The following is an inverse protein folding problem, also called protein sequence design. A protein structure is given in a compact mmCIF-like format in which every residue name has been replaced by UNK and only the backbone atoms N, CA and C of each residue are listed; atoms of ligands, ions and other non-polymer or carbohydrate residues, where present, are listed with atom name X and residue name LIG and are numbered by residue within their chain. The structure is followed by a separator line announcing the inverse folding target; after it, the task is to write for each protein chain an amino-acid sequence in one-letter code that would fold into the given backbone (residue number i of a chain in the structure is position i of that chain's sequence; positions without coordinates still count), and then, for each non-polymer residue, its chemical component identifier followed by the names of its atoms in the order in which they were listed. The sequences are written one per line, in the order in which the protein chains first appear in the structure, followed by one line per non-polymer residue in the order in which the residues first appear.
data_IF_939090144453
#
_entry.id   IF_939090144453
#
_cell.length_a   1.000
_cell.length_b   1.000
_cell.length_c   1.000
_cell.angle_alpha   90.00
_cell.angle_beta   90.00
_cell.angle_gamma   90.00
#
_symmetry.space_group_name_H-M   'P 1'
#
loop_
_entity.id
_entity.type
_entity.pdbx_description
1 polymer ?
#
# COMPACT_ATOMS: atom_id res chain seq x y z
N UNK A 1 23.95 -12.76 -7.38
CA UNK A 1 24.21 -11.90 -8.58
C UNK A 1 22.62 -12.08 -9.55
N UNK A 2 21.51 -11.17 -9.68
CA UNK A 2 20.07 -10.92 -10.36
C UNK A 2 20.14 -10.06 -11.59
N UNK A 3 20.26 -11.35 -12.60
CA UNK A 3 20.63 -10.75 -14.01
C UNK A 3 19.04 -10.53 -14.21
N UNK A 4 18.82 -9.21 -13.80
CA UNK A 4 17.44 -8.56 -14.68
C UNK A 4 17.64 -8.22 -15.92
N UNK A 5 17.25 -9.15 -16.82
CA UNK A 5 17.21 -8.47 -18.37
C UNK A 5 16.97 -6.88 -18.13
N UNK A 6 18.04 -6.20 -19.15
CA UNK A 6 17.67 -4.49 -19.21
C UNK A 6 16.71 -5.03 -20.54
N UNK A 7 14.94 -5.09 -20.66
CA UNK A 7 14.05 -5.40 -21.17
C UNK A 7 13.94 -3.22 -22.07
N UNK A 8 14.35 -3.11 -23.30
CA UNK A 8 14.22 -2.42 -23.92
C UNK A 8 12.79 -1.41 -24.35
N UNK A 9 12.09 -0.94 -23.11
CA UNK A 9 10.89 -0.53 -23.06
C UNK A 9 10.63 0.57 -24.15
N UNK A 10 11.65 0.77 -25.17
CA UNK A 10 11.57 1.63 -26.19
C UNK A 10 11.10 0.82 -27.50
N UNK A 11 10.92 -0.26 -27.19
CA UNK A 11 10.52 -1.34 -28.78
C UNK A 11 9.50 -1.66 -27.70
N UNK A 12 8.38 -1.08 -28.30
CA UNK A 12 6.64 -2.16 -28.08
C UNK A 12 6.87 -3.14 -29.51
N UNK A 13 7.17 -4.71 -28.91
CA UNK A 13 6.82 -4.99 -30.00
C UNK A 13 5.60 -5.69 -30.42
N UNK A 14 5.33 -6.66 -31.18
CA UNK A 14 3.55 -7.35 -30.63
C UNK A 14 3.52 -8.11 -29.98
N UNK A 15 4.53 -8.61 -29.58
CA UNK A 15 5.08 -10.07 -28.47
C UNK A 15 4.65 -9.38 -27.03
N UNK A 16 5.44 -8.26 -26.82
CA UNK A 16 5.52 -7.84 -25.46
C UNK A 16 3.97 -6.79 -25.50
N UNK A 17 3.34 -6.23 -26.85
CA UNK A 17 1.92 -5.47 -26.53
C UNK A 17 1.04 -5.67 -25.66
N UNK A 18 0.64 -7.11 -25.86
CA UNK A 18 -0.66 -7.96 -25.16
C UNK A 18 -0.13 -7.53 -22.79
N UNK A 19 1.15 -7.89 -22.83
CA UNK A 19 1.83 -7.67 -21.66
C UNK A 19 1.60 -6.01 -21.22
N UNK A 20 2.05 -5.36 -21.87
CA UNK A 20 2.00 -3.89 -21.79
C UNK A 20 0.38 -3.33 -21.51
N UNK A 21 -0.73 -3.69 -22.49
CA UNK A 21 -1.83 -3.52 -22.22
C UNK A 21 -2.34 -3.98 -20.67
N UNK A 22 -1.95 -4.71 -20.60
CA UNK A 22 -2.85 -6.06 -19.27
C UNK A 22 -1.79 -4.71 -18.13
N UNK A 23 -0.77 -4.50 -18.12
CA UNK A 23 -0.18 -3.84 -16.88
C UNK A 23 -0.37 -2.23 -16.81
N UNK A 24 -0.99 -1.58 -18.24
CA UNK A 24 -2.02 -0.44 -18.09
C UNK A 24 -3.52 -0.32 -17.49
N UNK A 25 -3.99 -1.75 -17.53
CA UNK A 25 -4.94 -1.50 -17.61
C UNK A 25 -5.12 -1.87 -15.95
N UNK A 26 -4.16 -2.48 -15.01
CA UNK A 26 -4.24 -3.21 -14.00
C UNK A 26 -3.51 -1.83 -13.40
N UNK A 27 -3.12 -0.67 -13.25
CA UNK A 27 -2.22 0.29 -13.07
C UNK A 27 -3.44 1.50 -13.08
N UNK A 28 -4.54 1.61 -13.98
CA UNK A 28 -5.44 2.30 -14.72
C UNK A 28 -6.19 2.05 -12.89
N UNK A 29 -6.73 0.43 -13.08
CA UNK A 29 -7.39 -0.02 -11.76
C UNK A 29 -7.38 0.08 -10.84
N UNK A 30 -6.28 0.50 -10.42
CA UNK A 30 -5.54 1.03 -8.89
C UNK A 30 -5.50 2.14 -8.50
N UNK A 31 -5.49 3.17 -9.57
CA UNK A 31 -5.87 4.28 -9.39
C UNK A 31 -7.33 4.74 -9.04
N UNK A 32 -8.25 4.54 -10.06
CA UNK A 32 -9.55 4.76 -10.05
C UNK A 32 -9.93 4.42 -8.56
N UNK A 33 -9.76 2.86 -7.86
CA UNK A 33 -9.98 2.41 -6.79
C UNK A 33 -9.19 3.40 -5.26
N UNK A 34 -8.07 3.55 -5.60
CA UNK A 34 -7.13 4.61 -4.63
C UNK A 34 -7.68 5.52 -4.47
N UNK A 35 -8.51 6.53 -5.94
CA UNK A 35 -8.61 8.17 -5.62
C UNK A 35 -10.10 7.38 -5.04
N UNK A 36 -10.62 6.87 -5.41
CA UNK A 36 -12.01 6.63 -4.54
C UNK A 36 -12.09 6.70 -2.46
N UNK A 37 -11.00 5.86 -2.51
CA UNK A 37 -10.36 6.05 -1.42
C UNK A 37 -9.70 6.97 -0.51
N UNK A 38 -9.15 7.67 -1.26
CA UNK A 38 -9.08 8.92 -0.59
C UNK A 38 -10.33 10.07 -0.64
N UNK A 39 -10.55 9.87 -1.58
CA UNK A 39 -12.18 11.07 -1.87
C UNK A 39 -13.14 10.48 -0.19
N UNK A 40 -13.14 9.14 -0.45
CA UNK A 40 -13.68 8.81 0.60
C UNK A 40 -13.63 9.12 2.24
N UNK A 41 -12.29 8.86 2.30
CA UNK A 41 -11.53 9.37 3.36
C UNK A 41 -11.51 10.85 3.90
N UNK A 42 -11.59 11.79 2.83
CA UNK A 42 -11.69 13.30 2.98
C UNK A 42 -13.15 13.71 3.64
N UNK A 43 -14.09 12.84 2.64
CA UNK A 43 -15.40 13.13 3.35
C UNK A 43 -16.04 12.42 4.80
N UNK A 44 -15.24 11.20 5.25
CA UNK A 44 -15.49 10.81 6.81
C UNK A 44 -14.42 12.11 7.71
N UNK A 45 -13.68 12.34 7.11
CA UNK A 45 -12.69 13.41 7.68
C UNK A 45 -13.25 14.79 8.03
N UNK A 46 -14.33 15.29 7.49
CA UNK A 46 -15.34 16.35 7.26
C UNK A 46 -16.00 16.02 7.82
N UNK A 47 -16.92 15.14 8.16
CA UNK A 47 -17.84 14.91 8.71
C UNK A 47 -17.59 14.42 10.31
N UNK A 48 -16.41 14.26 10.63
CA UNK A 48 -15.73 13.63 12.29
C UNK A 48 -15.49 15.04 12.76
N UNK A 49 -15.21 16.04 12.27
CA UNK A 49 -15.20 17.59 12.83
C UNK A 49 -13.11 17.78 13.51
N UNK A 50 -12.98 18.50 14.22
CA UNK A 50 -11.64 19.20 13.58
C UNK A 50 -10.74 19.21 15.12
N UNK A 51 -10.95 18.49 16.09
CA UNK A 51 -10.83 18.83 17.66
C UNK A 51 -9.72 17.76 18.10
N UNK A 52 -8.14 16.66 17.23
CA UNK A 52 -8.06 16.46 17.78
C UNK A 52 -6.96 16.71 19.78
N UNK A 53 -7.69 16.14 20.40
CA UNK A 53 -7.41 16.17 21.63
C UNK A 53 -5.91 16.11 22.52
N UNK A 54 -5.25 17.09 21.70
CA UNK A 54 -3.57 16.67 22.09
C UNK A 54 -3.31 17.50 23.13
N UNK A 55 -4.22 17.87 23.75
CA UNK A 55 -3.65 18.08 25.42
C UNK A 55 -3.94 17.08 26.89
N UNK A 56 -4.25 16.05 26.01
CA UNK A 56 -4.20 14.84 27.60
C UNK A 56 -3.51 13.85 26.93
N UNK A 57 -2.80 12.61 27.75
CA UNK A 57 -2.25 11.53 27.27
C UNK A 57 -3.08 10.63 26.54
N UNK A 58 -3.86 10.49 26.80
CA UNK A 58 -4.98 9.80 25.92
C UNK A 58 -5.31 10.03 24.86
N UNK A 59 -5.54 11.14 24.59
CA UNK A 59 -5.46 11.93 23.19
C UNK A 59 -4.75 11.49 22.72
N UNK A 60 -2.99 11.93 23.08
CA UNK A 60 -1.41 11.55 22.34
C UNK A 60 -1.47 10.04 22.13
N UNK A 61 -1.83 9.30 22.86
CA UNK A 61 -1.78 7.68 22.54
C UNK A 61 -3.20 7.62 21.80
N UNK A 62 -4.30 8.36 21.55
CA UNK A 62 -5.47 7.64 20.59
C UNK A 62 -4.50 8.54 19.31
N UNK A 63 -3.98 9.66 18.72
CA UNK A 63 -2.99 10.01 18.02
C UNK A 63 -2.18 8.82 17.35
N UNK A 64 -1.63 8.56 18.14
CA UNK A 64 -0.40 6.86 17.58
C UNK A 64 -1.30 6.25 16.90
N UNK A 65 -2.10 6.09 17.64
CA UNK A 65 -3.17 5.10 16.93
C UNK A 65 -3.33 5.27 15.51
N UNK A 66 -3.69 6.17 15.83
CA UNK A 66 -4.66 6.12 14.46
C UNK A 66 -3.35 6.38 13.02
N UNK A 67 -1.67 7.15 13.72
CA UNK A 67 -1.29 7.41 12.92
C UNK A 67 -0.82 5.90 12.02
N UNK A 68 -0.55 4.62 13.21
CA UNK A 68 -0.10 3.70 12.74
C UNK A 68 -1.15 3.20 11.85
N UNK A 69 -2.44 2.96 12.19
CA UNK A 69 -3.73 2.54 11.60
C UNK A 69 -3.37 2.74 9.89
N UNK A 70 -3.36 4.47 9.60
CA UNK A 70 -2.82 4.75 8.62
C UNK A 70 -1.58 4.77 7.69
N UNK A 71 -0.45 4.06 8.69
CA UNK A 71 0.74 3.74 7.85
C UNK A 71 0.98 2.24 7.58
N UNK A 72 -0.02 1.49 8.55
CA UNK A 72 -0.77 0.51 8.52
C UNK A 72 -1.35 0.22 6.43
N UNK A 73 -2.32 1.02 6.38
CA UNK A 73 -2.98 1.31 5.27
C UNK A 73 -2.14 1.42 4.01
N UNK A 74 -0.96 2.54 4.17
CA UNK A 74 -0.01 2.74 3.20
C UNK A 74 0.92 2.12 2.85
N UNK A 75 1.58 1.13 4.00
CA UNK A 75 2.05 -0.25 3.65
C UNK A 75 1.02 -1.27 2.80
N UNK A 76 0.30 -1.58 2.81
CA UNK A 76 -0.59 -2.50 2.08
C UNK A 76 -1.08 -1.93 0.80
N UNK A 77 -0.83 -0.74 0.64
CA UNK A 77 -1.24 0.14 -0.69
C UNK A 77 0.26 0.26 -1.46
N UNK A 78 1.03 0.57 -0.88
CA UNK A 78 2.54 0.18 -1.64
C UNK A 78 2.81 -1.66 -2.24
N UNK A 79 1.92 -2.69 -1.20
CA UNK A 79 2.29 -3.71 -1.64
C UNK A 79 1.03 -4.23 -3.04
N UNK A 80 -0.30 -3.44 -2.82
CA UNK A 80 -0.87 -3.77 -4.01
C UNK A 80 -0.68 -2.81 -5.12
N UNK A 81 0.09 -1.92 -5.29
CA UNK A 81 0.57 -1.04 -6.10
C UNK A 81 2.11 -1.78 -7.01
N UNK A 82 2.22 -2.59 -6.18
CA UNK A 82 3.68 -2.81 -6.95
C UNK A 82 3.36 -4.54 -7.42
N UNK A 83 2.03 -5.22 -7.51
CA UNK A 83 1.98 -6.28 -8.07
C UNK A 83 1.74 -5.94 -9.59
N UNK A 84 0.89 -5.23 -9.70
CA UNK A 84 1.09 -5.02 -11.69
C UNK A 84 2.44 -4.94 -12.05
N UNK A 85 3.24 -4.36 -12.10
CA UNK A 85 4.63 -3.69 -12.61
C UNK A 85 5.25 -5.45 -11.72
N UNK A 86 5.28 -6.16 -10.87
CA UNK A 86 5.82 -7.77 -11.00
C UNK A 86 5.30 -8.66 -11.84
N UNK A 87 3.66 -9.19 -12.19
CA UNK A 87 3.03 -9.28 -13.08
C UNK A 87 3.38 -9.21 -14.36
N UNK A 88 3.79 -7.65 -14.65
CA UNK A 88 4.64 -7.66 -16.33
C UNK A 88 5.93 -7.93 -16.35
N UNK A 89 6.68 -7.83 -15.30
CA UNK A 89 8.02 -8.51 -14.97
C UNK A 89 8.11 -10.04 -15.39
N UNK A 90 7.21 -10.39 -14.77
CA UNK A 90 7.44 -12.09 -14.98
C UNK A 90 6.32 -12.54 -16.31
N UNK A 91 5.68 -11.58 -17.15
CA UNK A 91 4.96 -12.13 -18.67
C UNK A 91 6.24 -11.68 -19.10
N UNK A 92 7.40 -11.10 -19.08
CA UNK A 92 8.09 -10.52 -20.23
C UNK A 92 9.08 -11.47 -20.05
N UNK A 93 9.61 -12.47 -18.72
CA UNK A 93 10.42 -13.14 -18.90
C UNK A 93 11.79 -12.30 -18.13
N UNK A 94 11.49 -11.19 -17.66
CA UNK A 94 12.72 -10.21 -16.93
C UNK A 94 13.21 -10.86 -15.77
N UNK A 95 11.83 -11.43 -14.94
CA UNK A 95 12.31 -12.16 -13.49
C UNK A 95 12.58 -13.64 -13.55
N UNK A 96 13.57 -13.62 -13.84
CA UNK A 96 14.47 -15.38 -13.24
C UNK A 96 14.10 -16.27 -12.45
N UNK A 97 14.40 -15.05 -11.06
CA UNK A 97 13.52 -15.85 -9.85
C UNK A 97 12.68 -14.79 -9.29
N UNK A 98 11.18 -15.43 -8.27
CA UNK A 98 10.69 -14.49 -7.84
C UNK A 98 10.76 -14.57 -6.07
N UNK A 99 12.05 -14.92 -6.25
CA UNK A 99 12.65 -15.30 -4.13
C UNK A 99 12.60 -13.70 -3.40
N UNK A 100 12.86 -12.63 -4.21
CA UNK A 100 13.20 -11.11 -3.89
C UNK A 100 11.53 -10.47 -3.68
N UNK A 101 11.12 -10.48 -4.73
CA UNK A 101 9.82 -10.56 -4.95
C UNK A 101 9.11 -10.56 -3.78
N UNK A 102 8.86 -11.81 -3.58
CA UNK A 102 7.96 -12.36 -2.28
C UNK A 102 8.63 -11.94 -1.01
N UNK A 103 9.99 -12.19 -1.01
CA UNK A 103 10.80 -10.91 0.31
C UNK A 103 10.06 -9.99 0.86
N UNK A 104 9.92 -8.93 -0.48
CA UNK A 104 9.60 -7.70 -0.76
C UNK A 104 8.40 -7.52 -0.23
N UNK A 105 7.28 -8.38 -0.64
CA UNK A 105 5.68 -8.13 -0.28
C UNK A 105 5.81 -8.69 1.18
N UNK A 106 6.18 -10.29 1.50
CA UNK A 106 6.04 -10.27 2.76
C UNK A 106 6.97 -9.38 4.07
N UNK A 107 7.63 -8.93 3.77
CA UNK A 107 8.28 -7.89 4.24
C UNK A 107 7.20 -6.43 4.47
N UNK A 108 6.21 -5.90 3.37
CA UNK A 108 5.93 -4.62 3.39
C UNK A 108 4.28 -4.95 3.96
N UNK A 109 4.09 -6.55 4.01
CA UNK A 109 2.79 -6.76 4.45
C UNK A 109 2.79 -7.01 5.96
N UNK A 110 4.22 -7.96 6.18
CA UNK A 110 4.59 -7.67 8.00
C UNK A 110 4.23 -6.85 8.50
N UNK A 111 5.07 -5.44 7.94
CA UNK A 111 4.98 -3.78 8.59
C UNK A 111 3.53 -3.57 8.58
N UNK A 112 2.69 -3.78 7.46
CA UNK A 112 1.19 -3.40 7.78
C UNK A 112 0.55 -3.71 8.90
N UNK A 113 1.18 -5.19 8.86
CA UNK A 113 0.44 -6.12 9.61
C UNK A 113 0.72 -5.86 11.37
N UNK A 114 1.76 -5.74 11.55
CA UNK A 114 2.41 -5.13 13.05
C UNK A 114 1.94 -3.52 12.71
N UNK A 115 1.97 -2.69 12.37
CA UNK A 115 1.36 -0.84 12.43
C UNK A 115 -0.37 -1.30 12.95
N UNK A 116 -1.07 -2.38 12.54
CA UNK A 116 -2.24 -2.26 12.42
C UNK A 116 -2.35 -2.55 13.68
N UNK A 117 -1.87 -4.11 14.46
CA UNK A 117 -2.32 -4.17 16.03
C UNK A 117 -1.75 -3.27 16.74
N UNK A 118 -0.62 -2.86 16.69
CA UNK A 118 0.08 -1.66 17.34
C UNK A 118 -0.98 -0.60 17.83
N UNK A 119 -1.39 -0.34 16.34
CA UNK A 119 -2.89 0.89 16.09
C UNK A 119 -4.08 0.27 17.05
N UNK A 120 -4.52 -0.73 16.73
CA UNK A 120 -5.44 -1.02 17.46
C UNK A 120 -5.83 -1.27 18.99
N UNK A 121 -4.15 -1.77 19.36
CA UNK A 121 -3.60 -1.87 20.48
C UNK A 121 -3.62 -0.81 21.86
N UNK A 122 -3.18 0.21 20.96
CA UNK A 122 -2.61 1.86 21.32
C UNK A 122 -4.73 2.12 21.45
N UNK A 123 -5.23 2.73 20.38
CA UNK A 123 -6.46 2.88 20.23
C UNK A 123 -7.88 2.11 21.32
N UNK A 124 -7.27 0.98 21.87
CA UNK A 124 -8.18 0.46 23.14
C UNK A 124 -7.36 1.02 24.61
N UNK A 125 -6.26 1.46 24.53
CA UNK A 125 -5.66 1.55 25.69
C UNK A 125 -6.30 3.25 25.92
N UNK A 126 -6.10 4.31 24.69
CA UNK A 126 -6.36 5.38 24.95
C UNK A 126 -7.67 5.66 24.80
N UNK A 127 -8.53 4.82 24.35
CA UNK A 127 -10.08 4.95 24.48
C UNK A 127 -11.10 4.58 25.71
N UNK A 128 -10.13 3.51 27.06
CA UNK A 128 -10.80 3.42 28.27
C UNK A 128 -11.29 4.80 28.66
N UNK A 129 -12.12 5.28 29.13
CA UNK A 129 -12.48 6.19 30.13
C UNK A 129 -11.79 6.02 31.14
N UNK A 130 -10.82 6.61 31.60
CA UNK A 130 -10.04 6.88 33.10
C UNK A 130 -11.36 8.20 34.28
#
# INVERSE_FOLDING_TARGET
MSEVRALDLSRIDDETRPCVLEWLRDRSAFHSWFSSLVTGSFVVITVFGSKPGFSTPDGVVLAIAVALLLLSLLANLVAVWSIPSWKFRVATGALKSGTTMRRELAITAWFGVVCFVGGLTLGFIGGTPG
#
